data_IF_170803196192
#
_entry.id   IF_170803196192
#
_cell.length_a   1.000
_cell.length_b   1.000
_cell.length_c   1.000
_cell.angle_alpha   90.00
_cell.angle_beta   90.00
_cell.angle_gamma   90.00
#
_symmetry.space_group_name_H-M   'P 1'
#
loop_
_entity.id
_entity.type
_entity.pdbx_description
1 polymer ?
#
# COMPACT_ATOMS: atom_id res chain seq x y z
N UNK A 1 9.00 -2.73 -17.15
CA UNK A 1 8.79 -2.17 -15.96
C UNK A 1 10.18 -1.64 -15.03
N UNK A 2 10.60 -0.98 -14.44
CA UNK A 2 11.90 -0.78 -13.30
C UNK A 2 11.35 -0.79 -12.07
N UNK A 3 12.15 -0.97 -11.63
CA UNK A 3 12.41 -1.15 -9.37
C UNK A 3 11.24 -0.12 -8.88
N UNK A 4 11.92 1.18 -9.36
CA UNK A 4 11.11 2.43 -8.56
C UNK A 4 10.16 3.17 -10.13
N UNK A 5 9.16 2.28 -10.92
CA UNK A 5 8.75 2.88 -11.70
C UNK A 5 7.21 3.92 -10.88
N UNK A 6 6.83 3.18 -10.34
CA UNK A 6 5.78 3.28 -9.45
C UNK A 6 6.03 3.39 -7.53
N UNK A 7 6.78 4.71 -7.13
CA UNK A 7 7.43 4.85 -6.09
C UNK A 7 6.03 5.25 -4.89
N UNK A 8 4.92 5.52 -5.82
CA UNK A 8 3.40 6.28 -4.40
C UNK A 8 2.90 4.24 -4.47
N UNK A 9 3.46 3.50 -5.39
CA UNK A 9 2.56 2.23 -4.68
C UNK A 9 2.07 1.71 -3.42
N UNK A 10 1.46 1.19 -3.02
CA UNK A 10 0.98 0.65 -1.53
C UNK A 10 0.52 -0.61 -1.67
N UNK A 11 0.84 -2.01 -0.98
CA UNK A 11 0.49 -2.65 -0.65
C UNK A 11 -0.18 -2.24 1.12
N UNK A 12 -1.41 -3.05 0.91
CA UNK A 12 -2.52 -2.95 2.31
C UNK A 12 -2.11 -3.98 3.22
N UNK A 13 -1.64 -4.17 4.36
CA UNK A 13 -1.16 -5.64 5.16
C UNK A 13 -2.17 -5.96 5.90
N UNK A 14 -2.97 -7.23 6.24
CA UNK A 14 -4.26 -8.03 6.67
C UNK A 14 -3.48 -9.18 7.27
N UNK A 15 -3.62 -8.97 8.76
CA UNK A 15 -3.57 -9.48 9.60
C UNK A 15 -3.51 -11.19 9.35
N UNK A 16 -4.50 -11.63 8.37
CA UNK A 16 -4.58 -13.26 7.80
C UNK A 16 -3.70 -13.61 6.69
N UNK A 17 -2.35 -13.84 7.00
CA UNK A 17 -1.15 -14.55 6.33
C UNK A 17 -0.31 -13.41 5.48
N UNK A 18 -0.33 -12.34 5.54
CA UNK A 18 0.30 -10.81 4.95
C UNK A 18 -0.42 -11.44 3.36
N UNK A 19 -1.81 -11.98 3.59
CA UNK A 19 -2.16 -11.89 1.88
C UNK A 19 -2.52 -10.74 1.41
N UNK A 20 -1.61 -9.75 0.56
CA UNK A 20 -2.21 -8.92 -0.20
C UNK A 20 -3.43 -8.47 -1.00
N UNK A 21 -4.55 -7.95 -0.76
CA UNK A 21 -5.77 -7.82 -1.39
C UNK A 21 -6.00 -6.95 -2.24
N UNK A 22 -5.65 -5.75 -1.25
CA UNK A 22 -5.68 -4.30 -2.07
C UNK A 22 -4.50 -3.68 -1.91
N UNK A 23 -4.73 -2.47 -2.80
CA UNK A 23 -3.75 -1.53 -2.90
C UNK A 23 -3.74 0.24 -2.78
N UNK A 24 -2.78 0.52 -2.74
CA UNK A 24 -3.45 2.28 -2.41
C UNK A 24 -2.40 2.95 -3.34
N UNK A 25 -2.51 4.38 -2.88
CA UNK A 25 -1.79 6.04 -3.39
C UNK A 25 -1.31 6.30 -2.62
N UNK A 26 0.19 6.69 -2.38
CA UNK A 26 0.62 7.57 -1.42
C UNK A 26 0.33 8.86 -2.12
N UNK A 27 -0.37 10.06 -1.59
CA UNK A 27 -0.94 11.31 -2.09
C UNK A 27 -0.06 12.35 -1.40
N UNK A 28 0.55 11.46 0.26
CA UNK A 28 1.61 12.67 0.35
C UNK A 28 2.77 12.23 1.87
N UNK A 29 2.84 12.79 2.29
CA UNK A 29 3.87 11.83 3.58
C UNK A 29 3.48 10.83 4.48
N UNK A 30 2.12 10.97 4.81
CA UNK A 30 0.83 10.50 5.54
C UNK A 30 0.11 10.01 5.04
N UNK A 31 -0.91 10.19 3.88
CA UNK A 31 -2.39 10.03 3.31
C UNK A 31 -1.95 8.80 2.09
N UNK A 32 -2.19 7.68 2.19
CA UNK A 32 -2.86 6.69 1.24
C UNK A 32 -4.43 7.13 0.62
N UNK A 33 -4.36 6.92 -0.48
CA UNK A 33 -5.51 6.86 -0.97
C UNK A 33 -5.87 6.02 -1.43
N UNK A 34 -7.35 5.26 -0.94
CA UNK A 34 -7.52 3.47 -1.47
C UNK A 34 -9.15 3.33 -1.69
N UNK A 35 -9.36 2.36 -1.90
CA UNK A 35 -10.97 1.72 -1.60
C UNK A 35 -11.52 1.77 -0.32
N UNK A 36 -12.43 2.36 -0.24
CA UNK A 36 -13.86 1.87 0.84
C UNK A 36 -14.02 0.61 1.67
N UNK A 37 -13.95 -0.10 0.81
CA UNK A 37 -14.24 -1.66 0.18
C UNK A 37 -13.05 -2.41 1.06
N UNK A 38 -11.54 -1.97 0.75
CA UNK A 38 -10.56 -2.25 1.73
C UNK A 38 -10.48 -2.46 2.97
N UNK A 39 -11.17 -1.21 3.36
CA UNK A 39 -11.37 -0.96 4.83
C UNK A 39 -11.82 -1.88 5.58
N UNK A 40 -11.04 -2.96 6.13
CA UNK A 40 -11.55 -4.33 7.17
C UNK A 40 -10.97 -4.63 8.77
N UNK A 41 -11.49 -4.85 9.86
CA UNK A 41 -11.33 -5.34 10.79
C UNK A 41 -9.47 -6.10 11.15
N UNK A 42 -9.18 -6.43 9.69
CA UNK A 42 -8.00 -7.38 9.25
C UNK A 42 -7.04 -6.26 8.94
N UNK A 43 -6.97 -4.84 8.52
CA UNK A 43 -6.02 -4.11 7.62
C UNK A 43 -5.52 -3.73 9.06
N UNK A 44 -4.07 -4.26 8.62
CA UNK A 44 -3.06 -3.78 10.30
C UNK A 44 -2.03 -3.06 10.19
N UNK A 45 -1.86 -2.83 8.62
CA UNK A 45 -0.46 -1.67 8.20
C UNK A 45 -0.58 -1.75 6.67
N UNK A 46 0.33 -0.97 6.14
CA UNK A 46 1.00 -0.37 4.62
C UNK A 46 2.23 -0.73 4.48
N UNK A 47 2.72 -1.48 3.49
CA UNK A 47 3.61 -1.91 2.78
C UNK A 47 3.90 -0.31 1.75
N UNK A 48 5.55 0.27 1.56
CA UNK A 48 5.39 0.91 0.67
C UNK A 48 6.96 0.66 0.00
N UNK A 49 7.73 1.09 -1.39
CA UNK A 49 8.80 0.91 -1.95
C UNK A 49 9.23 -0.96 -2.50
N UNK A 50 7.97 -1.79 -2.32
CA UNK A 50 8.03 -2.62 -2.49
C UNK A 50 7.31 -3.12 -4.57
N UNK A 51 8.85 -3.84 -4.98
CA UNK A 51 8.17 -3.87 -6.34
C UNK A 51 8.23 -5.86 -6.57
N UNK A 52 8.93 -6.78 -5.94
CA UNK A 52 8.36 -8.06 -5.53
C UNK A 52 8.38 -8.56 -4.30
N UNK A 53 7.11 -8.74 -3.89
CA UNK A 53 6.39 -8.93 -2.94
C UNK A 53 6.45 -10.35 -2.00
N UNK A 54 7.68 -11.15 -2.71
CA UNK A 54 8.23 -12.22 -2.20
C UNK A 54 9.81 -11.95 -1.53
N UNK A 55 9.96 -10.68 -1.98
CA UNK A 55 11.51 -10.50 -1.03
C UNK A 55 11.48 -8.65 -0.28
N UNK A 56 11.72 -8.61 0.44
CA UNK A 56 12.04 -7.46 1.37
C UNK A 56 13.35 -6.28 0.78
N UNK A 57 14.07 -6.90 -0.18
CA UNK A 57 14.75 -5.83 -0.69
C UNK A 57 14.80 -6.46 -2.44
N UNK A 58 14.58 -5.56 -3.62
CA UNK A 58 14.52 -5.63 -4.86
C UNK A 58 15.43 -5.64 -5.51
N UNK A 59 16.45 -6.00 -6.19
CA UNK A 59 17.27 -6.34 -7.05
C UNK A 59 17.30 -6.86 -8.47
N UNK A 60 17.37 -5.96 -9.44
CA UNK A 60 17.06 -6.29 -10.92
C UNK A 60 18.73 -6.47 -11.63
N UNK A 61 19.12 -7.63 -11.98
CA UNK A 61 20.72 -8.19 -12.51
C UNK A 61 20.58 -7.68 -14.22
N UNK A 62 21.00 -7.01 -14.76
CA UNK A 62 21.18 -7.24 -15.83
C UNK A 62 22.82 -6.97 -16.84
N UNK A 63 22.72 -6.83 -18.25
CA UNK A 63 24.36 -6.72 -18.64
C UNK A 63 25.24 -5.89 -17.91
N UNK A 64 24.97 -4.72 -17.66
CA UNK A 64 25.59 -3.19 -17.23
C UNK A 64 25.60 -3.46 -15.58
N UNK A 65 24.95 -3.97 -14.66
CA UNK A 65 25.10 -4.30 -13.21
C UNK A 65 24.05 -5.10 -12.59
N UNK A 66 24.11 -4.82 -11.11
CA UNK A 66 23.17 -5.09 -10.33
C UNK A 66 22.46 -3.86 -10.11
N UNK A 67 21.35 -3.42 -10.28
CA UNK A 67 20.52 -2.42 -9.60
C UNK A 67 19.40 -2.95 -8.22
N UNK A 68 19.55 -2.51 -7.18
CA UNK A 68 18.57 -2.49 -6.22
C UNK A 68 17.92 -1.33 -5.75
N UNK A 69 16.77 -1.69 -5.08
CA UNK A 69 15.68 -0.83 -4.43
C UNK A 69 15.79 -0.57 -3.17
N UNK A 70 16.24 0.88 -2.18
CA UNK A 70 15.88 0.64 -0.78
C UNK A 70 14.84 -0.16 -0.50
N UNK A 71 15.17 -1.02 0.79
CA UNK A 71 14.44 -2.10 1.70
C UNK A 71 12.92 -1.39 1.53
N UNK A 72 11.63 -2.34 1.78
CA UNK A 72 10.38 -2.08 1.74
C UNK A 72 10.50 -1.49 3.28
N UNK A 73 9.29 -0.93 3.35
CA UNK A 73 8.88 0.52 4.62
C UNK A 73 7.02 -0.36 4.63
N UNK A 74 7.40 -0.63 5.77
CA UNK A 74 5.70 -0.77 6.80
C UNK A 74 5.00 0.19 7.56
N UNK A 75 4.74 0.31 7.50
CA UNK A 75 3.93 1.87 8.18
C UNK A 75 2.52 1.14 9.25
N UNK A 76 2.52 1.28 10.05
CA UNK A 76 1.00 1.45 10.90
C UNK A 76 -0.12 2.60 11.03
N UNK A 77 -0.98 2.30 10.94
CA UNK A 77 -2.47 2.72 10.29
C UNK A 77 -2.79 4.24 11.53
N UNK A 78 -3.01 5.20 11.74
CA UNK A 78 -2.72 6.11 12.72
C UNK A 78 -5.01 5.86 12.40
N UNK A 79 -5.22 6.57 11.67
CA UNK A 79 -6.50 6.53 11.16
C UNK A 79 -7.58 5.84 10.09
N UNK A 80 -8.50 5.57 10.03
CA UNK A 80 -9.22 5.32 8.70
C UNK A 80 -10.81 6.21 8.44
N UNK A 81 -9.94 6.69 7.56
CA UNK A 81 -11.28 8.00 6.66
C UNK A 81 -12.22 7.16 5.66
N UNK A 82 -13.09 6.49 6.26
CA UNK A 82 -13.98 6.01 5.31
C UNK A 82 -14.63 7.09 4.37
N UNK A 83 -15.24 6.93 2.81
CA UNK A 83 -16.06 8.05 3.19
C UNK A 83 -17.34 7.99 2.87
N UNK A 84 -18.08 8.78 3.79
CA UNK A 84 -19.49 8.64 4.91
C UNK A 84 -20.52 8.42 3.84
N UNK A 85 -20.84 8.42 2.79
CA UNK A 85 -21.54 7.84 1.17
C UNK A 85 -21.17 6.49 0.93
N UNK A 86 -20.44 6.19 1.83
CA UNK A 86 -19.70 4.22 0.83
C UNK A 86 -21.31 3.58 0.95
N UNK A 87 -21.47 2.91 -0.22
CA UNK A 87 -22.59 2.05 0.11
C UNK A 87 -21.88 0.62 -0.87
N UNK A 88 -21.79 -0.32 0.27
CA UNK A 88 -21.14 -1.73 -0.19
C UNK A 88 -22.23 -2.29 -0.99
N UNK A 89 -23.49 -1.39 -1.13
CA UNK A 89 -24.40 -2.79 -2.01
C UNK A 89 -24.20 -2.36 -3.47
N UNK A 90 -23.84 -0.83 -4.05
CA UNK A 90 -23.75 -0.73 -5.04
C UNK A 90 -22.00 -0.10 -5.33
N UNK A 91 -20.99 0.08 -4.35
CA UNK A 91 -19.71 -0.06 -4.37
C UNK A 91 -20.14 1.78 -4.70
N UNK A 92 -20.85 2.56 -4.57
CA UNK A 92 -21.16 4.02 -4.44
C UNK A 92 -20.38 4.84 -3.33
N UNK A 93 -19.59 5.66 -3.71
CA UNK A 93 -18.25 6.16 -3.29
C UNK A 93 -17.30 5.29 -2.24
N UNK A 94 -17.00 4.30 -3.50
CA UNK A 94 -15.54 3.33 -2.83
C UNK A 94 -14.32 4.24 -3.00
N UNK A 95 -14.35 4.88 -1.85
CA UNK A 95 -13.44 5.76 -1.69
C UNK A 95 -12.67 6.28 -0.19
N UNK A 96 -11.33 5.87 0.09
CA UNK A 96 -11.27 6.11 1.85
C UNK A 96 -9.63 6.75 1.83
N UNK A 97 -9.36 7.21 2.37
CA UNK A 97 -8.00 8.20 2.92
C UNK A 97 -7.37 7.00 4.45
N UNK A 98 -6.21 6.48 4.18
CA UNK A 98 -5.08 6.06 5.38
C UNK A 98 -4.50 7.15 6.21
N UNK A 99 -4.81 7.84 7.15
CA UNK A 99 -3.43 7.77 7.64
C UNK A 99 -2.41 7.22 8.19
N UNK A 100 -0.99 7.43 7.97
CA UNK A 100 0.06 6.88 8.86
C UNK A 100 0.55 7.45 9.97
N UNK A 101 0.63 6.37 11.28
CA UNK A 101 1.26 6.97 12.21
C UNK A 101 2.66 8.01 12.41
N UNK A 102 3.43 7.18 11.65
CA UNK A 102 4.51 8.36 11.45
C UNK A 102 5.02 8.71 9.58
N UNK A 103 6.09 9.47 9.67
CA UNK A 103 6.32 10.41 8.14
C UNK A 103 7.43 9.82 7.78
#
# INVERSE_FOLDING_TARGET
ISIDEFPWSVQLLYSDNRTIRCSGSLINRRYILTAAQCLNNNLTGVRLGDYNVTSDKDCIIDRIGTECSDPVQDFEIEETNMHPGYNPATAANDIALLRLKND
#
